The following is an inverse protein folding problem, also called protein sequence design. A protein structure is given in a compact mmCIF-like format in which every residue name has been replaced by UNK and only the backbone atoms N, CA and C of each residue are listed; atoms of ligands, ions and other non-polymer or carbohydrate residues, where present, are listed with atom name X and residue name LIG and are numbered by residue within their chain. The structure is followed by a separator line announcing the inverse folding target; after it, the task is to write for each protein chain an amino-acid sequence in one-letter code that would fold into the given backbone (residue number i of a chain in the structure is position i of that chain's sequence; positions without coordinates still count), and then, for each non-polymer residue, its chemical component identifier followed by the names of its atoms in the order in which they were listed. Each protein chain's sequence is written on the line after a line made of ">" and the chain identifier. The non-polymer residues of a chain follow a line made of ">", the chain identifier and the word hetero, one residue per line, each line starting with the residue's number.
data_IF_661119637751
#
_entry.id   IF_661119637751
#
_cell.length_a   1.000
_cell.length_b   1.000
_cell.length_c   1.000
_cell.angle_alpha   90.00
_cell.angle_beta   90.00
_cell.angle_gamma   90.00
#
_symmetry.space_group_name_H-M   'P 1'
#
loop_
_entity.id
_entity.type
_entity.pdbx_description
1 polymer ?
#
# COMPACT_ATOMS: atom_id res chain seq x y z
N UNK A 1 5.66 19.91 10.87
CA UNK A 1 7.30 19.93 9.76
C UNK A 1 7.18 18.16 10.01
N UNK A 2 6.79 17.30 9.07
CA UNK A 2 6.52 16.58 8.48
C UNK A 2 8.13 15.65 8.07
N UNK A 3 9.23 15.92 8.59
CA UNK A 3 10.26 15.60 8.04
C UNK A 3 11.26 14.81 9.25
N UNK A 4 10.40 13.79 9.43
CA UNK A 4 11.07 12.82 10.33
C UNK A 4 11.02 11.28 9.35
N UNK A 5 12.38 10.89 10.15
CA UNK A 5 13.12 9.41 9.12
C UNK A 5 11.59 8.77 9.59
N UNK A 6 11.08 8.03 8.90
CA UNK A 6 10.26 6.51 9.31
C UNK A 6 11.10 5.46 8.67
N UNK A 7 11.54 4.37 9.41
CA UNK A 7 11.91 3.34 9.13
C UNK A 7 10.65 2.12 10.24
N UNK A 8 9.96 1.62 9.20
CA UNK A 8 9.15 0.55 9.81
C UNK A 8 8.58 -0.42 9.35
N UNK A 9 8.03 -1.26 9.52
CA UNK A 9 7.72 -2.57 9.16
C UNK A 9 5.99 -2.86 9.10
N UNK A 10 5.09 -2.61 8.43
CA UNK A 10 3.46 -2.99 8.37
C UNK A 10 3.08 -4.10 7.74
N UNK A 11 2.12 -4.63 8.28
CA UNK A 11 1.35 -5.80 8.06
C UNK A 11 -0.36 -4.39 6.90
N UNK A 12 -0.33 -4.52 5.92
CA UNK A 12 -1.32 -3.65 4.95
C UNK A 12 -2.45 -4.06 4.47
N UNK A 13 -3.92 -4.08 4.65
CA UNK A 13 -5.07 -4.35 4.17
C UNK A 13 -5.50 -3.49 3.15
N UNK A 14 -5.84 -4.02 2.00
CA UNK A 14 -6.31 -3.31 0.62
C UNK A 14 -7.68 -2.33 0.89
N UNK A 15 -8.17 -1.44 0.60
CA UNK A 15 -9.26 -0.75 0.95
C UNK A 15 -9.93 -0.51 0.07
N UNK A 16 -9.37 -0.48 -1.28
CA UNK A 16 -10.24 -1.17 -2.52
C UNK A 16 -9.58 -1.93 -3.49
N UNK A 17 -10.31 -1.63 -4.41
CA UNK A 17 -9.27 -2.23 -5.71
C UNK A 17 -8.40 -1.59 -6.31
N UNK A 18 -7.02 -1.81 -6.93
CA UNK A 18 -6.08 -1.42 -7.07
C UNK A 18 -5.46 -2.19 -8.18
N UNK A 19 -4.36 -1.78 -8.91
CA UNK A 19 -2.92 -2.70 -9.72
C UNK A 19 -2.76 -3.87 -8.68
N UNK A 20 -2.40 -3.77 -7.59
CA UNK A 20 -1.62 -4.56 -7.09
C UNK A 20 -2.66 -5.44 -5.89
N UNK A 21 -3.94 -4.76 -5.52
CA UNK A 21 -4.44 -5.58 -4.37
C UNK A 21 -6.28 -5.70 -5.04
N UNK A 22 -7.08 -6.49 -4.07
CA UNK A 22 -8.38 -6.44 -3.87
C UNK A 22 -8.61 -5.94 -2.17
N UNK A 23 -9.92 -5.32 -2.37
CA UNK A 23 -10.39 -5.03 -1.28
C UNK A 23 -10.28 -6.13 0.23
N UNK A 24 -9.55 -5.66 1.62
CA UNK A 24 -9.67 -7.17 2.38
C UNK A 24 -8.76 -8.05 2.29
N UNK A 25 -7.47 -7.83 1.26
CA UNK A 25 -5.96 -8.58 0.86
C UNK A 25 -5.39 -7.73 1.75
N UNK A 26 -4.16 -8.87 1.78
CA UNK A 26 -3.29 -8.36 3.21
C UNK A 26 -2.13 -8.52 2.93
N UNK A 27 -0.98 -7.49 3.16
CA UNK A 27 0.45 -8.20 2.66
C UNK A 27 1.08 -7.22 3.50
N UNK A 28 2.64 -7.93 3.80
CA UNK A 28 3.53 -7.20 4.31
C UNK A 28 4.16 -6.06 3.86
N UNK A 29 4.87 -5.42 4.01
CA UNK A 29 6.03 -4.56 3.72
C UNK A 29 6.77 -3.66 4.85
N UNK A 30 7.54 -2.35 4.10
CA UNK A 30 7.94 -1.29 4.68
C UNK A 30 7.72 -0.16 4.38
N UNK A 31 8.09 1.17 5.24
CA UNK A 31 8.35 2.51 5.00
C UNK A 31 9.04 2.81 5.48
N UNK A 32 10.37 3.05 4.38
CA UNK A 32 11.51 3.96 4.43
C UNK A 32 12.08 4.84 4.02
N UNK A 33 11.65 6.22 4.54
CA UNK A 33 11.06 7.50 3.97
C UNK A 33 11.39 8.56 4.95
N UNK A 34 12.10 9.80 4.01
CA UNK A 34 12.13 11.00 4.74
C UNK A 34 10.92 12.28 4.46
N UNK A 35 10.56 11.91 3.49
CA UNK A 35 9.55 12.91 2.84
C UNK A 35 8.18 12.23 3.51
N UNK A 36 7.18 13.42 4.36
CA UNK A 36 5.94 12.64 5.17
C UNK A 36 4.69 12.75 3.87
N UNK A 37 3.82 12.70 4.09
CA UNK A 37 2.32 12.64 3.27
C UNK A 37 0.73 12.38 4.18
N UNK A 38 0.65 12.66 4.21
CA UNK A 38 -1.32 12.31 4.64
C UNK A 38 -1.64 11.64 3.91
N UNK A 39 -2.22 10.17 4.06
CA UNK A 39 -2.99 9.40 3.60
C UNK A 39 -3.86 10.50 2.56
N UNK A 40 -4.52 10.45 1.46
CA UNK A 40 -5.56 11.23 0.90
C UNK A 40 -6.77 10.11 0.43
N UNK A 41 -7.82 10.38 0.41
CA UNK A 41 -9.13 9.62 0.14
C UNK A 41 -8.82 9.71 -1.31
N UNK A 42 -9.05 8.57 -2.11
CA UNK A 42 -9.61 7.08 -1.51
C UNK A 42 -8.25 6.64 -1.12
N UNK A 43 -7.43 6.15 0.07
CA UNK A 43 -6.31 5.56 0.66
C UNK A 43 -6.22 4.06 0.10
N UNK A 44 -4.99 4.11 -0.08
CA UNK A 44 -4.88 2.51 -0.75
C UNK A 44 -5.01 1.19 0.41
N UNK A 45 -4.49 1.72 1.62
CA UNK A 45 -4.12 0.53 2.58
C UNK A 45 -4.39 1.26 3.72
N UNK A 46 -5.28 0.21 5.21
CA UNK A 46 -5.04 0.58 6.40
C UNK A 46 -4.09 -0.44 6.50
N UNK A 47 -3.07 0.28 7.79
CA UNK A 47 -2.22 -0.10 8.75
C UNK A 47 -3.09 -0.93 9.86
N UNK A 48 -2.04 -2.54 9.55
CA UNK A 48 -3.00 -3.49 10.41
C UNK A 48 -2.62 -3.19 12.05
N UNK A 49 -1.66 -2.61 12.64
CA UNK A 49 -1.56 -2.75 13.91
C UNK A 49 -1.78 -1.00 14.50
N UNK A 50 -2.61 -0.34 13.12
CA UNK A 50 -3.62 0.64 13.90
C UNK A 50 -4.57 0.68 13.38
N UNK A 51 -5.51 1.94 13.02
CA UNK A 51 -6.36 2.90 12.39
C UNK A 51 -5.68 3.85 11.07
N UNK A 52 -4.43 3.38 10.96
CA UNK A 52 -3.65 4.39 10.36
C UNK A 52 -3.89 4.01 8.44
N UNK A 53 -4.24 5.13 7.66
CA UNK A 53 -4.25 4.93 6.26
C UNK A 53 -3.35 5.31 5.62
N UNK A 54 -3.00 4.66 4.41
CA UNK A 54 -1.83 4.79 3.72
C UNK A 54 -2.14 4.88 2.14
N UNK A 55 -1.11 5.54 1.48
CA UNK A 55 -1.34 5.62 0.05
C UNK A 55 -2.27 6.62 -0.42
N UNK A 56 -2.96 6.15 -1.50
CA UNK A 56 -3.97 6.59 -2.41
C UNK A 56 -4.14 5.81 -3.81
N UNK A 57 -5.29 5.04 -4.08
CA UNK A 57 -5.68 4.05 -5.10
C UNK A 57 -6.91 4.80 -5.83
N UNK A 58 -6.74 4.80 -6.92
CA UNK A 58 -7.92 5.27 -7.81
C UNK A 58 -7.29 4.71 -9.35
N UNK A 59 -8.83 3.50 -9.52
CA UNK A 59 -8.40 3.25 -11.23
C UNK A 59 -7.58 2.68 -11.46
N UNK A 60 -6.56 2.97 -12.47
CA UNK A 60 -5.02 2.07 -12.68
C UNK A 60 -3.84 2.87 -11.49
N UNK A 61 -4.26 3.53 -10.82
CA UNK A 61 -3.08 4.50 -10.27
C UNK A 61 -3.35 3.60 -8.32
N UNK A 62 -1.41 3.64 -8.12
CA UNK A 62 -1.97 3.03 -6.67
C UNK A 62 -0.34 3.66 -6.37
N UNK A 63 -0.40 4.67 -5.59
CA UNK A 63 1.02 5.64 -4.90
C UNK A 63 0.65 4.98 -3.61
N UNK A 64 1.94 4.44 -2.59
CA UNK A 64 2.03 4.06 -1.73
C UNK A 64 3.59 4.34 -1.31
N UNK A 65 3.53 4.44 -0.03
CA UNK A 65 5.46 4.41 0.42
C UNK A 65 5.46 3.10 1.66
N UNK A 66 4.63 2.29 1.52
CA UNK A 66 4.80 0.85 1.50
C UNK A 66 5.39 0.03 0.98
N UNK A 67 6.44 -0.24 0.81
CA UNK A 67 7.47 -0.83 -0.07
C UNK A 67 7.05 -2.51 0.26
N UNK A 68 5.77 -3.17 -0.28
CA UNK A 68 5.54 -4.63 -0.19
C UNK A 68 6.81 -5.50 -0.37
N UNK A 69 6.42 -6.40 0.34
CA UNK A 69 7.14 -7.64 0.35
C UNK A 69 5.87 -8.91 -0.22
N UNK A 70 5.99 -8.68 -1.98
CA UNK A 70 5.24 -9.81 -2.71
C UNK A 70 5.33 -11.48 -1.70
N UNK A 71 5.96 -12.15 -1.71
CA UNK A 71 6.06 -13.58 -1.01
C UNK A 71 5.31 -13.31 0.04
N UNK A 72 5.09 -11.89 1.01
CA UNK A 72 3.97 -12.21 1.74
C UNK A 72 2.38 -12.70 1.21
N UNK A 73 2.26 -12.05 0.02
CA UNK A 73 0.89 -12.37 -0.36
C UNK A 73 1.22 -12.36 -1.78
N UNK A 74 1.90 -13.78 -2.78
CA UNK A 74 2.32 -13.31 -4.14
C UNK A 74 0.92 -13.44 -5.02
N UNK A 75 -0.13 -13.39 -4.93
CA UNK A 75 -1.32 -12.92 -5.27
C UNK A 75 -1.30 -11.31 -5.52
N UNK A 76 -0.88 -10.31 -5.24
CA UNK A 76 -0.47 -8.95 -5.34
C UNK A 76 0.79 -8.76 -7.25
N UNK A 77 1.84 -9.53 -6.98
CA UNK A 77 2.34 -9.73 -8.43
C UNK A 77 1.67 -10.15 -9.30
N UNK A 78 1.21 -11.50 -9.17
CA UNK A 78 0.14 -11.70 -10.15
C UNK A 78 -0.90 -10.52 -10.60
N UNK A 79 -1.57 -10.35 -9.98
CA UNK A 79 -2.36 -9.08 -10.07
C UNK A 79 -2.18 -8.41 -10.73
N UNK A 80 -0.49 -7.66 -10.30
CA UNK A 80 -0.40 -6.51 -11.23
C UNK A 80 -0.13 -6.87 -12.30
N UNK A 81 0.68 -7.73 -12.74
CA UNK A 81 0.83 -8.27 -14.36
C UNK A 81 -0.41 -8.53 -15.12
N UNK A 82 -1.43 -9.03 -14.30
CA UNK A 82 -2.77 -8.92 -15.34
C UNK A 82 -3.45 -8.15 -15.68
N UNK A 83 -3.31 -6.59 -14.33
CA UNK A 83 -3.55 -5.66 -14.66
C UNK A 83 -2.80 -4.59 -15.53
N UNK A 84 -1.89 -5.10 -15.48
CA UNK A 84 -1.11 -4.57 -17.14
C UNK A 84 -1.30 -4.57 -18.19
N UNK A 85 -1.83 -5.96 -18.58
CA UNK A 85 -2.03 -6.80 -19.60
C UNK A 85 -3.28 -6.37 -20.56
N UNK A 86 -4.83 -6.03 -19.61
CA UNK A 86 -5.95 -5.41 -19.77
C UNK A 86 -6.04 -4.13 -20.24
#
# INVERSE_FOLDING_TARGET
>A
MLNQLVLDYHEVGGLAASPLAKRGWRAKGHEFHYSAREALPPAAWRLVEGEGLEGYAAGRVLASYVHLYFPSQPRLAQRFVQEALA
#
